data_IF_484149058094
#
_entry.id   IF_484149058094
#
_cell.length_a   1.000
_cell.length_b   1.000
_cell.length_c   1.000
_cell.angle_alpha   90.00
_cell.angle_beta   90.00
_cell.angle_gamma   90.00
#
_symmetry.space_group_name_H-M   'P 1'
#
loop_
_entity.id
_entity.type
_entity.pdbx_description
1 polymer ?
#
# COMPACT_ATOMS: atom_id res chain seq x y z
N UNK A 1 -85.77 7.05 17.18
CA UNK A 1 -84.73 6.95 16.33
C UNK A 1 -83.63 6.12 16.70
N UNK A 2 -83.55 4.23 15.90
CA UNK A 2 -82.62 3.47 17.03
C UNK A 2 -82.02 2.81 15.27
N UNK A 3 -80.65 2.71 15.39
CA UNK A 3 -79.59 2.25 14.48
C UNK A 3 -78.89 3.13 13.96
N UNK A 4 -77.61 3.29 15.39
CA UNK A 4 -76.08 3.22 14.54
C UNK A 4 -75.23 2.58 15.22
N UNK A 5 -75.35 1.54 16.33
CA UNK A 5 -74.66 0.99 17.11
C UNK A 5 -73.94 -0.68 16.75
N UNK A 6 -73.75 -0.51 15.58
CA UNK A 6 -73.10 -1.90 14.63
C UNK A 6 -71.80 -1.73 13.93
N UNK A 7 -70.91 -1.19 13.83
CA UNK A 7 -69.67 -0.83 13.42
C UNK A 7 -68.53 -1.15 13.84
N UNK A 8 -68.52 -1.25 15.14
CA UNK A 8 -67.26 -0.95 16.14
C UNK A 8 -66.73 -2.26 16.62
N UNK A 9 -67.95 -3.55 16.54
CA UNK A 9 -67.53 -4.90 17.08
C UNK A 9 -67.63 -6.00 15.93
N UNK A 10 -66.59 -5.78 14.62
CA UNK A 10 -66.64 -7.44 13.93
C UNK A 10 -65.00 -7.01 12.91
N UNK A 11 -63.69 -6.29 13.46
CA UNK A 11 -63.10 -6.64 12.91
C UNK A 11 -61.83 -6.47 14.60
N UNK A 12 -62.39 -7.67 15.31
CA UNK A 12 -61.59 -8.47 15.88
C UNK A 12 -61.57 -9.97 15.50
N UNK A 13 -60.37 -10.72 15.26
CA UNK A 13 -60.24 -12.07 15.15
C UNK A 13 -60.51 -12.86 14.28
N UNK A 14 -60.30 -13.05 13.00
CA UNK A 14 -59.77 -13.89 12.62
C UNK A 14 -58.67 -13.54 11.50
N UNK A 15 -56.94 -13.50 12.26
CA UNK A 15 -56.78 -14.83 12.21
C UNK A 15 -55.58 -14.71 10.72
N UNK A 16 -54.53 -15.65 11.39
CA UNK A 16 -52.94 -16.00 10.89
C UNK A 16 -52.53 -15.31 9.58
N UNK A 17 -51.62 -14.59 9.82
CA UNK A 17 -50.72 -14.57 8.38
C UNK A 17 -49.77 -13.87 9.05
N UNK A 18 -48.63 -14.72 8.92
CA UNK A 18 -47.04 -13.70 9.43
C UNK A 18 -47.11 -12.72 9.07
N UNK A 19 -46.68 -11.41 9.75
CA UNK A 19 -45.18 -11.17 9.61
C UNK A 19 -44.61 -10.98 11.04
N UNK A 20 -43.85 -12.09 11.39
CA UNK A 20 -42.63 -12.19 12.05
C UNK A 20 -41.71 -10.72 11.52
N UNK A 21 -42.33 -9.83 11.85
CA UNK A 21 -40.82 -9.14 11.09
C UNK A 21 -39.19 -9.54 11.74
N UNK A 22 -38.94 -10.46 11.00
CA UNK A 22 -37.91 -10.67 11.01
C UNK A 22 -37.02 -9.50 10.43
N UNK A 23 -36.40 -8.68 11.36
CA UNK A 23 -34.92 -8.17 10.87
C UNK A 23 -34.54 -9.13 9.46
N UNK A 24 -34.63 -9.05 8.54
CA UNK A 24 -34.03 -9.28 7.70
C UNK A 24 -32.84 -8.48 7.55
N UNK A 25 -32.33 -8.96 8.17
CA UNK A 25 -30.66 -8.45 7.13
C UNK A 25 -30.52 -9.37 6.13
N UNK A 26 -31.06 -8.48 5.11
CA UNK A 26 -31.18 -8.66 3.60
C UNK A 26 -30.42 -7.18 2.84
N UNK A 27 -30.05 -7.11 3.45
CA UNK A 27 -29.16 -6.20 2.47
C UNK A 27 -28.45 -7.34 2.03
N UNK A 28 -28.48 -8.21 1.41
CA UNK A 28 -26.94 -8.81 0.15
C UNK A 28 -26.82 -7.68 -0.67
N UNK A 29 -26.20 -6.90 0.06
CA UNK A 29 -24.88 -6.04 0.12
C UNK A 29 -23.62 -7.03 -0.14
N UNK A 30 -24.02 -8.70 -1.15
CA UNK A 30 -22.78 -8.90 -2.02
C UNK A 30 -21.97 -7.08 -1.83
N UNK A 31 -20.64 -7.64 -1.49
CA UNK A 31 -19.81 -6.36 -1.51
C UNK A 31 -19.68 -6.73 -3.46
N UNK A 32 -20.11 -5.75 -3.89
CA UNK A 32 -20.03 -5.46 -4.90
C UNK A 32 -20.11 -4.07 -4.86
N UNK A 33 -19.58 -3.89 -3.61
CA UNK A 33 -18.99 -2.49 -3.10
C UNK A 33 -17.34 -1.95 -3.69
N UNK A 34 -16.77 -2.26 -4.76
CA UNK A 34 -15.55 -1.77 -5.56
C UNK A 34 -14.51 -2.22 -4.96
N UNK A 35 -13.99 -2.98 -5.91
CA UNK A 35 -12.30 -3.42 -5.89
C UNK A 35 -11.65 -2.08 -5.86
N UNK A 36 -11.87 -1.67 -4.30
CA UNK A 36 -11.41 -0.08 -4.32
C UNK A 36 -10.08 0.18 -3.92
N UNK A 37 -9.58 -0.34 -5.07
CA UNK A 37 -7.49 -0.91 -5.09
C UNK A 37 -6.97 0.92 -4.18
N UNK A 38 -5.97 0.22 -3.00
CA UNK A 38 -5.56 1.42 -2.78
C UNK A 38 -4.05 1.29 -3.41
N UNK A 39 -4.05 2.76 -3.78
CA UNK A 39 -2.34 2.33 -4.31
C UNK A 39 -1.70 3.40 -3.95
N UNK A 40 -0.27 2.81 -3.83
CA UNK A 40 1.03 3.33 -3.46
C UNK A 40 1.99 3.64 -4.36
N UNK A 41 2.79 4.02 -4.71
CA UNK A 41 3.63 4.08 -5.95
C UNK A 41 5.37 4.90 -5.33
N UNK A 42 6.12 4.69 -5.66
CA UNK A 42 7.72 4.98 -5.73
C UNK A 42 7.53 6.73 -6.54
N UNK A 43 7.69 7.80 -6.27
CA UNK A 43 7.74 8.87 -6.70
C UNK A 43 8.95 8.76 -7.84
N UNK A 44 8.82 9.06 -8.49
CA UNK A 44 10.40 9.54 -9.73
C UNK A 44 11.09 10.76 -8.58
N UNK A 45 12.16 10.67 -8.44
CA UNK A 45 12.86 12.06 -7.74
C UNK A 45 14.35 11.80 -8.53
N UNK A 46 14.48 12.94 -8.43
CA UNK A 46 15.89 13.78 -9.03
C UNK A 46 17.28 14.07 -7.66
N UNK A 47 18.09 14.05 -7.81
CA UNK A 47 18.51 14.41 -6.49
C UNK A 47 19.98 14.65 -7.30
N UNK A 48 20.94 15.73 -7.19
CA UNK A 48 21.69 16.83 -7.57
C UNK A 48 22.64 16.64 -6.26
N UNK A 49 23.89 16.14 -6.32
CA UNK A 49 24.99 15.69 -5.26
C UNK A 49 26.71 16.59 -6.18
N UNK A 50 26.98 16.99 -5.27
CA UNK A 50 28.72 17.29 -5.50
C UNK A 50 29.02 16.45 -6.95
N UNK A 51 29.25 15.08 -7.00
CA UNK A 51 29.91 14.49 -7.69
C UNK A 51 28.99 14.18 -8.89
N UNK A 52 27.70 14.42 -9.05
CA UNK A 52 26.93 13.86 -9.65
C UNK A 52 25.02 13.99 -9.19
N UNK A 53 24.62 13.38 -10.42
CA UNK A 53 23.28 13.53 -10.32
C UNK A 53 22.25 12.15 -10.14
N UNK A 54 21.64 12.04 -9.64
CA UNK A 54 21.05 10.29 -9.42
C UNK A 54 19.22 10.64 -9.72
N UNK A 55 18.85 9.75 -10.40
CA UNK A 55 17.32 9.93 -11.12
C UNK A 55 16.86 8.30 -10.45
N UNK A 56 15.77 8.48 -9.95
CA UNK A 56 15.17 7.20 -9.08
C UNK A 56 13.82 7.27 -10.47
N UNK A 57 13.73 5.90 -11.23
CA UNK A 57 12.61 5.95 -11.90
C UNK A 57 11.46 4.78 -11.31
N UNK A 58 10.67 4.64 -11.44
CA UNK A 58 10.07 3.42 -11.16
C UNK A 58 8.73 3.44 -11.52
N UNK A 59 8.25 2.39 -12.11
CA UNK A 59 6.69 2.10 -12.83
C UNK A 59 6.04 1.01 -11.71
N UNK A 60 6.38 0.79 -10.58
CA UNK A 60 5.49 0.06 -9.48
C UNK A 60 4.48 0.77 -8.86
N UNK A 61 3.48 0.25 -9.19
CA UNK A 61 1.96 0.04 -8.24
C UNK A 61 2.16 -0.33 -7.49
N UNK A 62 2.00 -0.71 -5.92
CA UNK A 62 1.40 -1.37 -4.88
C UNK A 62 -0.56 -1.33 -5.01
N UNK A 63 -0.99 -2.12 -4.91
CA UNK A 63 -1.93 -2.39 -4.79
C UNK A 63 -2.47 -3.38 -3.52
N UNK A 64 -3.15 -3.07 -2.62
CA UNK A 64 -3.99 -4.16 -1.60
C UNK A 64 -5.11 -4.05 -2.42
N UNK A 65 -5.33 -5.72 -2.89
CA UNK A 65 -6.59 -6.37 -3.64
C UNK A 65 -7.14 -7.32 -1.99
N UNK A 66 -8.61 -7.55 -1.88
CA UNK A 66 -9.21 -8.35 -0.92
C UNK A 66 -10.26 -8.97 -1.78
N UNK A 67 -9.78 -9.28 -3.24
CA UNK A 67 -10.89 -10.39 -3.81
C UNK A 67 -11.14 -11.72 -3.72
N UNK A 68 -10.42 -12.36 -2.04
CA UNK A 68 -10.61 -13.34 -1.78
C UNK A 68 -11.35 -13.83 -0.97
N UNK A 69 -12.25 -15.17 -0.73
CA UNK A 69 -13.16 -15.29 -0.12
C UNK A 69 -13.03 -15.38 1.56
N UNK A 70 -11.57 -15.22 1.63
CA UNK A 70 -11.10 -14.72 3.55
C UNK A 70 -11.33 -13.21 3.80
N UNK A 71 -11.56 -12.19 2.71
CA UNK A 71 -11.20 -10.73 3.12
C UNK A 71 -10.13 -10.67 3.25
N UNK A 72 -9.09 -11.24 2.96
CA UNK A 72 -7.60 -10.72 3.57
C UNK A 72 -7.42 -10.38 2.32
N UNK A 73 -6.37 -8.51 2.96
CA UNK A 73 -5.60 -7.61 2.37
C UNK A 73 -4.50 -8.90 1.70
N UNK A 74 -4.76 -8.62 0.12
CA UNK A 74 -3.03 -8.99 -0.39
C UNK A 74 -2.12 -7.85 -1.26
N UNK A 75 -1.55 -7.85 -1.03
CA UNK A 75 -0.23 -7.01 -1.45
C UNK A 75 0.23 -7.64 -3.25
N UNK A 76 -0.25 -6.66 -3.97
CA UNK A 76 -0.28 -6.66 -5.35
C UNK A 76 0.71 -5.99 -6.16
N UNK A 77 1.92 -6.43 -6.94
CA UNK A 77 2.65 -5.70 -7.63
C UNK A 77 2.26 -5.40 -8.44
N UNK A 78 1.66 -4.34 -9.66
CA UNK A 78 1.29 -4.18 -10.84
C UNK A 78 2.16 -3.16 -11.28
N UNK A 79 2.13 -3.30 -12.71
CA UNK A 79 3.11 -2.05 -13.58
C UNK A 79 1.84 -1.13 -13.95
N UNK A 80 2.52 0.26 -14.16
CA UNK A 80 1.41 1.20 -14.59
C UNK A 80 1.51 1.48 -16.27
N UNK A 81 2.45 0.71 -17.00
CA UNK A 81 2.80 1.37 -18.31
C UNK A 81 3.12 -0.49 -19.08
N UNK A 82 2.51 -1.52 -18.96
CA UNK A 82 2.81 -2.44 -19.48
C UNK A 82 4.09 -3.23 -19.49
N UNK A 83 5.14 -2.52 -19.31
CA UNK A 83 6.30 -3.10 -18.80
C UNK A 83 6.56 -4.32 -17.86
N UNK A 84 7.77 -4.49 -18.04
CA UNK A 84 8.00 -5.24 -16.49
C UNK A 84 8.06 -4.65 -15.33
N UNK A 85 8.13 -4.68 -14.19
CA UNK A 85 8.01 -3.40 -12.99
C UNK A 85 9.73 -3.95 -12.36
N UNK A 86 10.03 -2.31 -12.52
CA UNK A 86 11.26 -1.90 -11.67
C UNK A 86 11.46 -1.17 -11.28
N UNK A 87 12.20 -0.88 -10.22
CA UNK A 87 13.09 0.45 -9.37
C UNK A 87 14.39 0.68 -10.50
N UNK A 88 14.41 1.53 -10.89
CA UNK A 88 16.07 1.63 -11.47
C UNK A 88 16.65 3.56 -11.00
N UNK A 89 17.88 3.39 -10.80
CA UNK A 89 18.54 4.48 -10.08
C UNK A 89 19.27 4.46 -11.33
N UNK A 90 19.63 5.70 -11.79
CA UNK A 90 20.79 6.20 -12.76
C UNK A 90 21.59 7.37 -12.02
N UNK A 91 23.10 7.08 -11.94
CA UNK A 91 23.53 8.48 -11.73
C UNK A 91 24.48 8.95 -12.52
N UNK A 92 24.08 9.84 -12.87
CA UNK A 92 25.28 10.71 -13.85
C UNK A 92 25.77 11.51 -12.97
N UNK A 93 27.22 10.95 -13.79
CA UNK A 93 28.95 11.42 -12.63
C UNK A 93 28.29 13.64 -13.47
N UNK A 94 29.20 14.53 -12.98
CA UNK A 94 29.09 15.56 -12.84
C UNK A 94 30.28 15.77 -13.75
N UNK A 95 30.37 16.57 -14.77
CA UNK A 95 31.00 17.03 -15.79
C UNK A 95 32.96 17.58 -15.23
N UNK A 96 32.77 17.90 -13.82
CA UNK A 96 33.64 18.01 -13.12
C UNK A 96 34.09 17.13 -11.78
N UNK A 97 33.81 16.10 -12.07
CA UNK A 97 33.61 14.95 -10.79
C UNK A 97 35.05 14.17 -10.98
N UNK A 98 35.83 13.82 -10.10
CA UNK A 98 37.62 12.95 -9.80
C UNK A 98 36.92 11.67 -11.51
N UNK A 99 38.38 11.63 -11.39
CA UNK A 99 38.03 10.30 -12.48
C UNK A 99 38.08 9.30 -11.88
N UNK A 100 38.06 9.20 -10.87
CA UNK A 100 37.46 7.87 -10.18
C UNK A 100 36.25 7.59 -9.90
N UNK A 101 35.34 8.40 -9.84
CA UNK A 101 34.03 8.63 -9.85
C UNK A 101 33.37 8.47 -11.33
N UNK A 102 33.83 9.03 -12.42
CA UNK A 102 33.49 8.61 -13.94
C UNK A 102 33.81 7.59 -13.78
N UNK A 103 35.09 7.25 -13.54
CA UNK A 103 35.54 5.49 -13.92
C UNK A 103 34.85 4.42 -13.83
N UNK A 104 33.87 4.57 -11.92
CA UNK A 104 33.52 3.67 -10.96
C UNK A 104 32.17 4.20 -10.21
N UNK A 105 31.94 5.00 -10.36
CA UNK A 105 30.66 5.76 -10.02
C UNK A 105 31.07 5.97 -8.18
N UNK A 106 29.88 6.71 -7.35
CA UNK A 106 30.29 6.43 -6.34
C UNK A 106 29.37 5.32 -5.22
N UNK A 107 30.23 5.10 -4.32
CA UNK A 107 29.58 3.75 -3.55
C UNK A 107 28.17 4.39 -2.93
N UNK A 108 27.26 3.97 -2.89
CA UNK A 108 25.85 4.39 -2.85
C UNK A 108 25.14 3.44 -2.23
N UNK A 109 23.57 3.54 -1.19
CA UNK A 109 23.13 2.74 -0.85
C UNK A 109 21.69 3.49 -0.80
N UNK A 110 20.39 2.54 -1.33
CA UNK A 110 19.10 2.66 -1.74
C UNK A 110 18.35 2.31 -0.52
N UNK A 111 17.59 3.43 -0.01
CA UNK A 111 16.95 3.44 1.19
C UNK A 111 15.25 3.57 0.76
N UNK A 112 14.36 2.22 1.32
CA UNK A 112 12.82 2.60 1.22
C UNK A 112 12.44 2.70 2.95
N UNK A 113 11.79 3.79 3.08
CA UNK A 113 10.43 3.85 3.67
C UNK A 113 9.10 4.76 3.28
N UNK A 114 8.73 5.66 4.20
CA UNK A 114 7.51 5.58 4.42
C UNK A 114 7.36 7.55 4.36
N UNK A 115 6.64 8.64 3.83
CA UNK A 115 6.25 9.79 4.16
C UNK A 115 5.71 10.01 5.01
N UNK A 116 4.70 9.19 5.24
CA UNK A 116 3.38 9.81 6.40
C UNK A 116 3.06 8.26 7.01
N UNK A 117 3.29 7.30 8.29
CA UNK A 117 2.81 6.38 9.14
C UNK A 117 1.72 5.65 7.98
N UNK A 118 2.01 4.93 7.61
CA UNK A 118 0.74 3.76 6.94
C UNK A 118 0.75 2.95 7.97
N UNK A 119 -0.24 3.70 9.07
CA UNK A 119 -0.78 2.70 9.93
C UNK A 119 -2.11 2.28 10.14
N UNK A 120 -2.79 0.84 10.42
CA UNK A 120 -4.09 0.38 10.17
C UNK A 120 -3.97 0.23 12.43
N UNK A 121 -5.19 0.44 12.34
CA UNK A 121 -5.49 0.19 14.01
C UNK A 121 -5.93 -1.17 14.54
N UNK A 122 -5.21 -2.01 15.14
CA UNK A 122 -6.29 -3.27 15.42
C UNK A 122 -5.88 -3.44 16.85
N UNK A 123 -6.79 -4.35 17.53
CA UNK A 123 -7.18 -4.79 18.62
C UNK A 123 -6.20 -5.89 18.83
N UNK A 124 -6.01 -6.63 19.98
CA UNK A 124 -5.36 -7.74 20.55
C UNK A 124 -5.59 -9.02 19.61
N UNK A 125 -6.76 -9.28 19.07
CA UNK A 125 -7.37 -10.44 17.63
C UNK A 125 -6.47 -9.97 16.41
N UNK A 126 -6.16 -8.91 16.28
CA UNK A 126 -6.01 -8.80 15.18
C UNK A 126 -7.32 -8.10 13.94
N UNK A 127 -8.48 -7.97 14.69
CA UNK A 127 -9.71 -6.88 13.93
C UNK A 127 -9.49 -5.29 13.83
N UNK A 128 -10.02 -4.64 13.24
CA UNK A 128 -10.10 -3.24 13.62
C UNK A 128 -10.82 -2.58 14.70
N UNK A 129 -10.13 -1.87 15.27
CA UNK A 129 -10.51 -0.87 16.39
C UNK A 129 -10.37 0.44 16.35
N UNK A 130 -11.10 1.42 16.39
CA UNK A 130 -10.60 2.61 16.51
C UNK A 130 -9.64 3.12 17.61
N UNK A 131 -10.10 2.59 18.93
CA UNK A 131 -8.94 2.34 20.17
C UNK A 131 -7.49 1.31 19.68
N UNK A 132 -7.57 0.50 18.89
CA UNK A 132 -6.57 -0.47 18.96
C UNK A 132 -5.15 0.30 18.66
N UNK A 133 -4.33 -0.35 19.05
CA UNK A 133 -2.92 -0.88 18.84
C UNK A 133 -2.14 0.07 17.20
N UNK A 134 -1.68 0.89 17.02
CA UNK A 134 -1.00 1.14 15.58
C UNK A 134 -0.06 0.67 14.85
N UNK A 135 -0.70 -0.28 13.79
CA UNK A 135 0.54 -1.40 13.17
C UNK A 135 0.90 -0.73 11.81
N UNK A 136 2.02 -1.13 11.31
CA UNK A 136 2.60 -0.40 10.35
C UNK A 136 2.18 -0.93 9.48
N UNK A 137 1.51 -1.11 7.89
CA UNK A 137 0.64 -1.84 7.02
C UNK A 137 1.85 -2.95 6.24
N UNK A 138 2.94 -2.13 6.00
CA UNK A 138 4.07 -2.59 5.34
C UNK A 138 5.08 -2.65 5.98
N UNK A 139 6.15 -3.96 5.62
CA UNK A 139 7.63 -3.93 6.14
C UNK A 139 8.49 -4.31 5.46
N UNK A 140 9.47 -3.35 5.59
CA UNK A 140 10.76 -3.65 4.59
C UNK A 140 11.65 -4.92 5.22
N UNK A 141 12.27 -5.70 4.14
CA UNK A 141 13.19 -6.58 4.68
C UNK A 141 14.62 -6.18 5.56
N UNK A 142 15.15 -6.50 6.11
CA UNK A 142 16.66 -5.70 7.00
C UNK A 142 16.23 -4.62 7.75
N UNK A 143 15.61 -4.41 8.25
CA UNK A 143 14.79 -3.47 8.73
C UNK A 143 14.98 -3.46 10.45
N UNK A 144 15.87 -3.14 11.19
CA UNK A 144 16.17 -3.34 12.28
C UNK A 144 15.99 -1.68 13.11
N UNK A 145 15.73 -0.90 12.51
CA UNK A 145 15.73 0.06 12.76
C UNK A 145 15.31 1.62 11.98
N UNK A 146 14.21 1.09 10.89
CA UNK A 146 13.70 1.98 9.75
C UNK A 146 14.81 2.51 8.67
N UNK A 147 15.40 1.57 8.51
CA UNK A 147 16.44 2.00 7.57
C UNK A 147 16.87 0.23 6.37
N UNK A 148 16.44 0.29 5.29
CA UNK A 148 16.98 -0.69 4.47
C UNK A 148 18.49 -0.46 3.45
N UNK A 149 19.49 -0.93 3.99
CA UNK A 149 20.70 -0.72 3.40
C UNK A 149 21.08 -1.52 2.36
N UNK A 150 20.29 -0.97 0.93
CA UNK A 150 21.02 -2.16 0.11
C UNK A 150 21.76 -1.24 -0.83
N UNK A 151 23.24 -2.06 -0.74
CA UNK A 151 24.59 -1.39 -1.27
C UNK A 151 23.95 -1.92 -2.93
N UNK A 152 24.05 -0.59 -3.45
CA UNK A 152 23.92 -0.46 -5.16
C UNK A 152 25.29 -0.95 -5.70
N UNK A 153 24.76 -1.94 -6.63
CA UNK A 153 25.75 -2.02 -7.36
C UNK A 153 26.35 -1.63 -8.79
N UNK A 154 26.82 -0.89 -9.28
CA UNK A 154 26.78 -0.29 -10.48
C UNK A 154 26.94 -1.11 -11.29
N UNK A 155 26.14 -1.23 -12.64
CA UNK A 155 26.58 -1.28 -14.53
C UNK A 155 26.82 -0.09 -14.57
N UNK A 156 28.01 -0.22 -15.10
CA UNK A 156 28.66 0.84 -16.06
C UNK A 156 27.87 1.15 -17.56
N UNK A 157 27.08 2.15 -18.15
CA UNK A 157 26.98 2.06 -19.41
C UNK A 157 27.07 3.56 -20.45
N UNK A 158 28.65 3.70 -20.35
CA UNK A 158 29.30 4.45 -20.49
C UNK A 158 29.53 5.60 -19.63
N UNK A 159 28.47 7.23 -20.32
CA UNK A 159 28.50 7.94 -19.22
C UNK A 159 27.95 8.43 -17.83
N UNK A 160 27.25 7.23 -17.72
CA UNK A 160 26.22 6.99 -16.57
C UNK A 160 26.43 5.47 -16.10
N UNK A 161 25.41 5.32 -14.90
CA UNK A 161 25.84 4.20 -13.99
C UNK A 161 24.28 3.82 -13.67
N UNK A 162 24.10 2.53 -13.35
CA UNK A 162 22.70 2.30 -13.09
C UNK A 162 22.45 1.02 -12.56
N UNK A 163 21.37 0.75 -11.67
CA UNK A 163 21.23 0.08 -10.81
C UNK A 163 19.85 -0.30 -10.46
N UNK A 164 19.50 -1.46 -10.93
CA UNK A 164 17.86 -2.23 -10.97
C UNK A 164 17.37 -3.11 -10.42
N UNK A 165 16.65 -3.12 -9.83
CA UNK A 165 15.21 -3.89 -9.00
C UNK A 165 14.28 -4.54 -10.09
N UNK A 166 14.20 -5.78 -9.83
CA UNK A 166 13.20 -6.25 -10.57
C UNK A 166 12.31 -6.27 -9.82
N UNK A 167 10.58 -7.23 -9.92
CA UNK A 167 9.45 -7.09 -9.30
C UNK A 167 10.15 -8.55 -7.97
N UNK A 168 10.85 -9.45 -8.39
CA UNK A 168 11.19 -10.65 -7.54
C UNK A 168 11.71 -10.01 -6.18
N UNK A 169 12.86 -9.11 -6.48
CA UNK A 169 13.81 -8.63 -6.08
C UNK A 169 12.94 -7.50 -4.98
N UNK A 170 12.07 -7.03 -5.09
CA UNK A 170 11.13 -5.68 -4.96
C UNK A 170 9.96 -6.65 -3.45
N UNK A 171 9.74 -7.98 -4.36
CA UNK A 171 8.91 -8.67 -3.59
C UNK A 171 9.17 -8.89 -2.32
N UNK A 172 11.00 -9.71 -2.00
CA UNK A 172 11.65 -9.91 -1.21
C UNK A 172 12.15 -8.51 0.13
N UNK A 173 11.81 -7.36 -0.83
CA UNK A 173 12.00 -5.92 0.08
C UNK A 173 10.77 -5.43 0.39
N UNK A 174 9.17 -5.66 0.19
CA UNK A 174 8.56 -4.85 0.56
C UNK A 174 6.76 -6.14 0.56
N UNK A 175 6.65 -6.05 1.77
CA UNK A 175 5.55 -7.07 2.28
C UNK A 175 5.19 -6.62 3.28
N UNK A 176 3.08 -7.03 2.94
CA UNK A 176 2.97 -6.74 4.59
C UNK A 176 3.03 -7.04 5.45
N UNK A 177 2.98 -6.02 6.73
CA UNK A 177 3.63 -6.62 8.07
C UNK A 177 3.10 -7.58 8.62
N UNK A 178 1.14 -8.12 8.70
CA UNK A 178 0.70 -9.19 8.48
C UNK A 178 -0.56 -9.30 7.78
N UNK A 179 -1.49 -10.20 7.89
CA UNK A 179 -2.42 -10.29 7.11
C UNK A 179 -3.48 -9.77 7.68
N UNK A 180 -4.23 -9.07 6.97
CA UNK A 180 -5.50 -7.82 7.58
C UNK A 180 -6.88 -8.22 7.16
N UNK A 181 -7.75 -8.35 8.15
CA UNK A 181 -8.96 -9.18 7.50
C UNK A 181 -9.99 -7.73 7.55
N UNK A 182 -10.46 -7.63 6.38
CA UNK A 182 -11.74 -6.44 5.93
C UNK A 182 -13.23 -6.83 5.79
N UNK A 183 -13.62 -7.37 6.59
CA UNK A 183 -15.04 -7.79 6.74
C UNK A 183 -16.02 -7.26 6.50
N UNK A 184 -15.64 -5.31 6.77
CA UNK A 184 -16.58 -4.67 6.67
C UNK A 184 -16.49 -3.55 5.58
N UNK A 185 -17.78 -2.68 5.40
CA UNK A 185 -17.31 -1.28 4.45
C UNK A 185 -16.01 -0.46 5.38
N UNK A 186 -16.13 -0.35 6.92
CA UNK A 186 -16.01 0.56 7.49
C UNK A 186 -14.75 0.33 8.05
N UNK A 187 -13.97 -1.35 7.67
CA UNK A 187 -12.68 -1.24 7.92
C UNK A 187 -12.10 -1.28 6.36
N UNK A 188 -12.65 -1.55 5.43
CA UNK A 188 -12.24 -1.34 3.86
C UNK A 188 -12.00 0.55 4.05
N UNK A 189 -12.49 1.55 4.40
CA UNK A 189 -12.76 2.75 4.66
C UNK A 189 -11.70 3.04 5.12
N UNK A 190 -11.19 2.84 6.76
CA UNK A 190 -10.17 2.88 7.51
C UNK A 190 -9.13 2.63 7.10
N UNK A 191 -9.10 1.29 6.01
CA UNK A 191 -8.01 0.50 6.05
C UNK A 191 -7.42 1.36 4.66
N UNK A 192 -7.96 2.15 3.62
CA UNK A 192 -7.71 2.89 2.44
C UNK A 192 -7.33 4.31 3.51
N UNK A 193 -7.35 4.73 4.15
CA UNK A 193 -7.61 6.14 4.80
C UNK A 193 -6.31 5.73 5.58
N UNK A 194 -5.90 4.79 6.12
CA UNK A 194 -4.56 4.23 6.71
C UNK A 194 -4.01 4.03 5.35
N UNK A 195 -3.93 4.01 4.22
CA UNK A 195 -2.84 3.58 3.66
C UNK A 195 -2.89 4.94 2.29
N UNK A 196 -2.70 6.57 2.92
CA UNK A 196 -2.57 7.64 2.25
C UNK A 196 -1.78 8.39 1.91
N UNK A 197 -0.54 7.51 2.35
CA UNK A 197 0.74 7.64 1.96
C UNK A 197 1.71 7.36 0.63
N UNK A 198 2.91 7.69 0.39
CA UNK A 198 3.75 7.29 -0.47
C UNK A 198 4.95 6.28 0.47
N UNK A 199 5.34 5.44 -0.23
CA UNK A 199 7.00 5.09 -0.03
C UNK A 199 7.68 5.71 -1.08
N UNK A 200 8.36 5.95 -0.41
CA UNK A 200 10.02 6.76 -0.84
C UNK A 200 11.18 5.96 -0.76
N UNK A 201 11.55 5.63 -2.09
CA UNK A 201 13.08 5.37 -2.37
C UNK A 201 13.94 6.69 -2.46
N UNK A 202 15.20 6.62 -1.48
CA UNK A 202 16.30 7.58 -1.24
C UNK A 202 17.69 6.59 -1.96
N UNK A 203 18.53 7.48 -2.09
CA UNK A 203 19.96 7.18 -2.73
C UNK A 203 20.82 8.03 -2.02
N UNK A 204 21.78 7.47 -0.79
CA UNK A 204 22.79 8.51 -0.58
C UNK A 204 24.09 7.95 -0.91
N UNK A 205 24.79 8.69 -0.88
CA UNK A 205 26.10 8.46 -1.29
C UNK A 205 26.94 8.04 -0.04
N UNK A 206 27.91 6.75 0.20
CA UNK A 206 28.44 6.20 0.63
C UNK A 206 29.67 6.96 0.97
N UNK A 207 30.84 7.24 2.03
CA UNK A 207 31.91 7.79 2.47
C UNK A 207 33.42 7.21 1.23
N UNK A 208 33.37 8.02 0.47
CA UNK A 208 34.58 8.51 -0.55
C UNK A 208 35.56 8.42 0.24
N UNK A 209 36.68 7.90 0.59
CA UNK A 209 37.81 8.21 1.22
C UNK A 209 38.41 8.84 0.15
N UNK A 210 38.83 9.85 0.47
CA UNK A 210 39.59 11.32 -0.92
C UNK A 210 41.15 10.41 -0.77
#
# INVERSE_FOLDING_TARGET
>A
MKKLSAIIAMVVCLTIGGVYATWTYAGTDDIADALAEAKVTIADTELTGANGTYKIESNLALVVDQANEKHEAELLFKSNNDQPIFLKITFTPSVNAPKDIKDNAVPSELYFGVTTPMQYKIDADGNYSETGTPTDIFTFSNVSDGDLDVNITWTNEGDKFTYTLNQSQLEDMISLSQTFVLDTKAEHDAFRAALAGNIVARVTDGTVNA
#
